data_IF_033736158360
#
_entry.id   IF_033736158360
#
_cell.length_a   1.000
_cell.length_b   1.000
_cell.length_c   1.000
_cell.angle_alpha   90.00
_cell.angle_beta   90.00
_cell.angle_gamma   90.00
#
_symmetry.space_group_name_H-M   'P 1'
#
loop_
_entity.id
_entity.type
_entity.pdbx_description
1 polymer ?
#
# COMPACT_ATOMS: atom_id res chain seq x y z
N UNK A 1 5.14 22.54 -0.89
CA UNK A 1 5.87 20.83 -1.11
C UNK A 1 4.89 20.73 -1.99
N UNK A 2 5.27 20.49 -3.70
CA UNK A 2 4.79 19.44 -4.45
C UNK A 2 4.29 18.42 -3.93
N UNK A 3 2.91 17.97 -4.61
CA UNK A 3 2.23 16.86 -3.97
C UNK A 3 2.40 15.74 -4.93
N UNK A 4 3.28 14.67 -4.26
CA UNK A 4 3.54 13.32 -5.42
C UNK A 4 2.01 12.96 -5.96
N UNK A 5 2.01 12.42 -6.87
CA UNK A 5 0.74 12.13 -7.83
C UNK A 5 0.43 10.94 -7.14
N UNK A 6 -0.90 11.02 -7.40
CA UNK A 6 -1.71 9.64 -6.87
C UNK A 6 -1.62 8.74 -7.41
N UNK A 7 -1.10 8.93 -8.69
CA UNK A 7 -0.31 7.66 -9.57
C UNK A 7 0.10 6.98 -9.68
N UNK A 8 1.52 7.16 -9.08
CA UNK A 8 2.93 6.95 -8.17
C UNK A 8 2.38 6.18 -7.47
N UNK A 9 1.25 6.60 -6.31
CA UNK A 9 1.24 6.22 -5.22
C UNK A 9 0.70 4.75 -5.10
N UNK A 10 -0.31 4.65 -6.55
CA UNK A 10 -1.20 4.07 -6.67
C UNK A 10 -0.02 2.69 -7.28
N UNK A 11 1.11 3.19 -7.95
CA UNK A 11 1.87 2.29 -8.74
C UNK A 11 2.67 1.12 -7.41
N UNK A 12 2.72 1.90 -6.54
CA UNK A 12 3.09 1.31 -5.26
C UNK A 12 2.58 -0.11 -4.80
N UNK A 13 1.18 0.14 -4.76
CA UNK A 13 0.51 -0.70 -4.39
C UNK A 13 -0.15 -1.83 -5.29
N UNK A 14 0.28 -1.49 -6.51
CA UNK A 14 -0.12 -2.33 -7.81
C UNK A 14 1.30 -3.14 -8.23
N UNK A 15 0.99 -5.01 -8.26
CA UNK A 15 1.63 -5.70 -8.52
C UNK A 15 1.91 -5.63 -10.56
N UNK A 16 1.00 -4.79 -10.91
CA UNK A 16 1.01 -4.36 -12.20
C UNK A 16 1.33 -2.99 -12.39
N UNK A 17 2.31 -2.81 -13.90
CA UNK A 17 2.88 -1.79 -13.99
C UNK A 17 0.82 -1.31 -14.99
N UNK A 18 0.51 -0.37 -14.12
CA UNK A 18 -0.81 0.07 -14.75
C UNK A 18 -0.31 1.36 -15.86
N UNK A 19 -1.32 0.69 -16.94
CA UNK A 19 -1.30 1.14 -18.37
C UNK A 19 -1.89 3.02 -17.87
N UNK A 20 -0.61 3.35 -18.09
CA UNK A 20 -1.00 5.13 -17.96
C UNK A 20 -1.03 5.83 -19.24
N UNK A 21 -0.13 4.93 -20.02
CA UNK A 21 -0.53 4.48 -21.89
C UNK A 21 -2.11 4.74 -22.17
N UNK A 22 -3.17 4.33 -21.50
CA UNK A 22 -4.63 4.45 -21.80
C UNK A 22 -4.90 6.36 -21.59
N UNK A 23 -3.87 7.16 -21.14
CA UNK A 23 -4.55 8.77 -21.26
C UNK A 23 -3.62 9.51 -22.24
N UNK A 24 -2.70 8.85 -22.82
CA UNK A 24 -1.83 9.44 -24.05
C UNK A 24 -1.96 8.44 -25.44
N UNK A 25 -2.46 9.42 -26.63
CA UNK A 25 -2.81 8.44 -27.75
C UNK A 25 -1.60 7.74 -28.10
N UNK A 26 -1.79 6.35 -28.75
CA UNK A 26 -0.44 5.49 -29.01
C UNK A 26 0.43 6.05 -30.37
N UNK A 27 1.21 4.83 -30.40
CA UNK A 27 1.48 4.94 -32.02
C UNK A 27 2.44 3.58 -31.93
N UNK A 28 2.62 2.71 -33.08
CA UNK A 28 3.68 1.63 -33.07
C UNK A 28 4.61 1.49 -33.65
N UNK A 29 6.00 1.75 -33.69
CA UNK A 29 7.28 1.55 -34.01
C UNK A 29 7.95 0.06 -34.25
N UNK A 30 8.14 -0.09 -35.20
CA UNK A 30 9.43 -1.60 -35.29
C UNK A 30 11.09 -0.74 -34.79
N UNK A 31 10.95 -1.86 -34.23
CA UNK A 31 13.12 -1.93 -34.53
C UNK A 31 13.74 -2.24 -35.18
N UNK A 32 15.03 -1.54 -35.51
CA UNK A 32 16.11 -2.14 -36.35
C UNK A 32 17.51 -1.83 -35.21
N UNK A 33 18.15 -2.29 -34.92
CA UNK A 33 18.94 -3.22 -34.04
C UNK A 33 21.03 -2.85 -34.48
N UNK A 34 21.78 -1.90 -33.92
CA UNK A 34 22.87 -1.94 -34.35
C UNK A 34 23.87 -2.33 -33.18
N UNK A 35 24.60 -3.39 -33.08
CA UNK A 35 25.11 -3.96 -32.16
C UNK A 35 26.00 -3.45 -31.75
N UNK A 36 26.86 -2.71 -31.81
CA UNK A 36 28.38 -1.95 -31.53
C UNK A 36 28.89 -0.77 -30.76
N UNK A 37 27.41 0.09 -30.51
CA UNK A 37 27.45 1.53 -29.95
C UNK A 37 27.81 1.50 -28.28
N UNK A 38 28.62 1.39 -27.83
CA UNK A 38 28.69 1.24 -26.12
C UNK A 38 28.62 2.94 -25.47
N UNK A 39 27.76 3.26 -25.36
CA UNK A 39 28.12 4.68 -24.25
C UNK A 39 27.32 5.68 -25.21
N UNK A 40 26.43 5.48 -25.42
CA UNK A 40 25.60 7.22 -25.02
C UNK A 40 23.96 6.92 -25.21
N UNK A 41 23.26 6.44 -24.53
CA UNK A 41 22.03 6.18 -24.24
C UNK A 41 21.12 7.74 -24.45
N UNK A 42 21.21 8.31 -25.69
CA UNK A 42 20.09 9.01 -25.92
C UNK A 42 18.47 8.35 -25.62
N UNK A 43 18.59 8.96 -24.26
CA UNK A 43 16.78 8.45 -23.62
C UNK A 43 15.61 8.75 -24.71
N UNK A 44 15.40 8.42 -25.96
CA UNK A 44 13.87 8.90 -26.47
C UNK A 44 12.83 8.60 -24.96
N UNK A 45 12.12 9.71 -26.02
CA UNK A 45 10.26 9.63 -25.48
C UNK A 45 9.66 8.71 -24.94
N UNK A 46 10.14 7.51 -24.82
CA UNK A 46 10.03 5.71 -24.54
C UNK A 46 9.97 5.80 -23.03
N UNK A 47 10.11 6.33 -22.57
CA UNK A 47 10.14 6.46 -20.87
C UNK A 47 8.39 5.96 -20.34
N UNK A 48 8.40 4.51 -20.80
CA UNK A 48 7.99 4.45 -19.29
C UNK A 48 8.82 4.37 -17.69
N UNK A 49 8.65 5.13 -17.03
CA UNK A 49 10.09 5.62 -16.70
C UNK A 49 9.96 4.57 -16.13
N UNK A 50 11.86 4.09 -15.74
CA UNK A 50 12.53 2.99 -14.79
C UNK A 50 11.80 3.72 -13.78
N UNK A 51 11.96 4.59 -13.42
CA UNK A 51 10.81 4.55 -12.12
C UNK A 51 9.75 4.44 -11.49
N UNK A 52 9.00 4.39 -13.13
CA UNK A 52 7.45 3.88 -13.10
C UNK A 52 7.31 2.20 -12.31
N UNK A 53 8.53 1.90 -13.49
CA UNK A 53 8.73 0.20 -13.16
C UNK A 53 9.06 -0.23 -11.93
N UNK A 54 10.04 0.54 -11.54
CA UNK A 54 10.81 0.40 -10.46
C UNK A 54 9.68 0.64 -9.00
N UNK A 55 9.34 1.09 -8.77
CA UNK A 55 8.62 1.67 -7.95
C UNK A 55 6.70 0.85 -8.00
N UNK A 56 6.73 0.06 -9.03
CA UNK A 56 5.41 -1.17 -9.32
C UNK A 56 5.69 -2.14 -8.21
N UNK A 57 4.60 -2.45 -7.43
CA UNK A 57 4.43 -3.22 -6.24
C UNK A 57 5.47 -2.90 -5.39
N UNK A 58 6.03 -2.04 -5.50
CA UNK A 58 7.11 -2.29 -3.95
C UNK A 58 6.54 -2.27 -2.14
N UNK A 59 5.65 -1.71 -2.33
CA UNK A 59 4.98 -2.11 -0.81
C UNK A 59 4.48 -3.27 -0.84
N UNK A 60 3.43 -3.65 -2.02
CA UNK A 60 2.95 -4.99 -2.13
C UNK A 60 3.96 -6.44 -1.69
N UNK A 61 4.87 -6.03 -2.48
CA UNK A 61 6.44 -6.99 -2.41
C UNK A 61 6.80 -7.04 -1.43
N UNK A 62 6.81 -5.99 -0.33
CA UNK A 62 7.64 -6.01 1.03
C UNK A 62 6.92 -6.62 1.59
N UNK A 63 5.17 -6.13 1.79
CA UNK A 63 4.15 -7.01 2.80
C UNK A 63 3.55 -8.84 2.34
N UNK A 64 4.82 -8.39 1.50
CA UNK A 64 5.22 -10.56 0.66
C UNK A 64 6.49 -11.03 1.30
N UNK A 65 7.01 -10.72 1.98
CA UNK A 65 8.29 -11.01 2.14
C UNK A 65 8.44 -12.10 2.72
N UNK A 66 9.86 -12.62 2.79
CA UNK A 66 9.87 -14.13 3.35
C UNK A 66 10.11 -13.50 4.64
N UNK A 67 11.09 -12.53 4.78
CA UNK A 67 11.56 -12.01 6.53
C UNK A 67 10.56 -11.29 7.06
N UNK A 68 9.79 -11.24 8.02
CA UNK A 68 9.26 -10.45 9.28
C UNK A 68 9.64 -9.00 8.80
N UNK A 69 11.00 -8.79 9.33
CA UNK A 69 11.28 -7.53 9.66
C UNK A 69 11.18 -6.35 8.53
N UNK A 70 10.89 -7.26 6.58
CA UNK A 70 11.24 -6.46 5.89
C UNK A 70 9.44 -6.11 5.71
N UNK A 71 8.77 -6.96 5.79
CA UNK A 71 6.78 -6.95 6.47
C UNK A 71 6.62 -5.82 7.38
N UNK A 72 7.33 -5.53 8.76
CA UNK A 72 7.43 -5.20 9.65
C UNK A 72 7.69 -3.19 9.17
N UNK A 73 8.89 -3.32 8.39
CA UNK A 73 9.11 -2.25 7.62
C UNK A 73 8.60 -1.26 6.45
N UNK A 74 7.58 -2.42 5.74
CA UNK A 74 6.60 -2.19 4.89
C UNK A 74 5.26 -1.66 5.22
N UNK A 75 4.84 -2.26 7.10
CA UNK A 75 3.85 -1.72 7.34
C UNK A 75 3.95 -0.61 7.81
N UNK A 76 5.14 0.25 8.23
CA UNK A 76 5.40 0.99 8.84
C UNK A 76 5.51 2.06 8.15
N UNK A 77 6.62 2.03 7.29
CA UNK A 77 6.10 2.95 6.01
C UNK A 77 4.74 3.27 5.18
N UNK A 78 4.02 2.08 5.20
CA UNK A 78 2.83 2.37 4.21
C UNK A 78 1.95 3.59 5.37
N UNK A 79 2.07 2.73 6.72
CA UNK A 79 1.59 3.42 8.08
C UNK A 79 1.99 4.94 7.91
N UNK A 80 3.01 5.48 7.73
CA UNK A 80 3.48 7.48 7.99
C UNK A 80 3.09 7.70 6.71
N UNK A 81 3.24 7.14 5.77
CA UNK A 81 2.44 7.52 4.53
C UNK A 81 1.02 8.00 4.25
N UNK A 82 0.68 6.42 4.70
CA UNK A 82 -1.31 6.97 4.82
C UNK A 82 -1.42 7.90 5.61
N UNK A 83 -0.56 8.02 6.92
CA UNK A 83 -0.99 9.32 7.84
C UNK A 83 -1.03 10.92 6.93
N UNK A 84 0.35 10.88 6.00
CA UNK A 84 0.17 12.06 5.61
C UNK A 84 -0.72 12.00 4.25
N UNK A 85 -1.19 11.09 3.83
CA UNK A 85 -2.19 11.50 2.40
C UNK A 85 -3.17 10.53 2.73
N UNK A 86 -4.43 11.02 2.46
CA UNK A 86 -5.92 10.43 2.67
C UNK A 86 -6.31 9.33 1.52
N UNK A 87 -5.16 10.05 0.24
CA UNK A 87 -5.89 9.38 -1.14
C UNK A 87 -5.04 7.66 -0.58
N UNK A 88 -3.66 7.84 -0.41
CA UNK A 88 -3.27 6.77 -0.51
C UNK A 88 -3.64 5.92 1.09
N UNK A 89 -4.21 6.47 2.06
CA UNK A 89 -4.67 5.30 3.35
C UNK A 89 -6.05 4.72 2.58
N UNK A 90 -6.97 5.42 2.28
CA UNK A 90 -8.19 5.02 1.39
C UNK A 90 -7.25 3.33 0.34
N UNK A 91 -6.64 3.77 -0.40
CA UNK A 91 -5.55 2.29 -1.44
C UNK A 91 -5.17 1.52 -0.21
N UNK A 92 -4.47 1.87 0.69
CA UNK A 92 -3.45 0.72 1.59
C UNK A 92 -3.89 -0.12 2.70
N UNK A 93 -5.56 1.13 3.25
CA UNK A 93 -5.98 -0.29 4.35
C UNK A 93 -6.46 -1.33 4.03
N UNK A 94 -6.83 -1.73 2.61
CA UNK A 94 -7.17 -3.29 2.30
C UNK A 94 -6.18 -4.36 2.86
N UNK A 95 -5.13 -3.69 2.13
CA UNK A 95 -3.66 -4.30 1.87
C UNK A 95 -3.05 -4.83 3.81
N UNK A 96 -2.94 -3.43 4.36
CA UNK A 96 -2.37 -3.48 5.63
C UNK A 96 -3.87 -4.67 6.58
N UNK A 97 -5.05 -4.12 6.67
CA UNK A 97 -6.11 -5.57 6.90
C UNK A 97 -5.71 -6.72 7.00
N UNK A 98 -5.32 -7.12 5.41
CA UNK A 98 -4.98 -8.48 5.11
C UNK A 98 -3.79 -9.18 6.23
N UNK A 99 -2.50 -8.63 6.31
CA UNK A 99 -1.82 -8.47 7.46
C UNK A 99 -2.13 -8.66 8.88
N UNK A 100 -3.53 -8.54 8.93
CA UNK A 100 -4.19 -8.81 10.40
C UNK A 100 -4.17 -10.53 10.61
N UNK A 101 -3.70 -11.18 9.21
CA UNK A 101 -3.62 -13.01 9.77
C UNK A 101 -2.56 -13.32 8.87
N UNK A 102 -0.99 -12.27 9.28
CA UNK A 102 0.16 -13.05 9.16
C UNK A 102 0.16 -14.08 10.62
N UNK A 103 0.96 -14.95 9.67
CA UNK A 103 2.11 -16.24 10.98
C UNK A 103 2.36 -15.58 11.78
N UNK A 104 3.10 -14.38 11.55
CA UNK A 104 3.96 -13.62 12.83
C UNK A 104 3.15 -12.67 13.54
N UNK A 105 3.11 -13.17 15.16
CA UNK A 105 2.13 -11.87 15.79
C UNK A 105 2.39 -10.77 16.01
N UNK A 106 3.76 -10.39 15.70
CA UNK A 106 4.73 -8.97 15.59
C UNK A 106 3.77 -8.29 14.48
N UNK A 107 3.69 -8.84 13.37
CA UNK A 107 3.25 -8.43 12.21
C UNK A 107 1.64 -8.19 12.29
N UNK A 108 0.88 -9.16 12.34
CA UNK A 108 -0.37 -8.83 13.24
C UNK A 108 -0.70 -7.69 13.89
N UNK A 109 0.23 -7.68 14.94
CA UNK A 109 0.28 -6.26 15.96
C UNK A 109 0.50 -4.77 15.31
N UNK A 110 1.52 -4.93 14.55
CA UNK A 110 2.03 -3.88 14.12
C UNK A 110 0.88 -3.26 13.00
N UNK A 111 0.41 -4.34 12.28
CA UNK A 111 -0.95 -3.82 11.32
C UNK A 111 -2.01 -3.34 11.67
N UNK A 112 -2.59 -3.83 12.87
CA UNK A 112 -3.73 -3.20 13.71
C UNK A 112 -3.28 -2.10 14.35
N UNK A 113 -2.27 -1.75 15.04
CA UNK A 113 -1.47 -0.51 15.40
C UNK A 113 -1.79 0.58 14.16
N UNK A 114 -1.32 0.40 13.39
CA UNK A 114 -1.39 1.26 12.04
C UNK A 114 -2.37 1.57 11.55
N UNK A 115 -3.37 0.74 11.13
CA UNK A 115 -4.52 0.95 10.75
C UNK A 115 -5.38 1.70 11.72
N UNK A 116 -5.21 1.53 12.91
CA UNK A 116 -5.88 2.41 14.36
C UNK A 116 -5.09 3.69 13.87
N UNK A 117 -3.71 4.22 13.96
CA UNK A 117 -3.63 5.16 13.78
C UNK A 117 -4.01 6.04 12.52
N UNK A 118 -4.15 5.56 11.36
CA UNK A 118 -4.47 5.58 10.36
C UNK A 118 -6.24 6.37 10.80
N UNK A 119 -7.25 5.32 10.95
CA UNK A 119 -8.17 5.77 11.44
C UNK A 119 -8.57 6.93 12.33
N UNK A 120 -7.50 6.94 13.50
CA UNK A 120 -7.86 8.15 14.18
C UNK A 120 -7.32 9.78 13.69
N UNK A 121 -6.70 9.44 12.51
CA UNK A 121 -5.93 10.82 12.28
C UNK A 121 -7.01 11.06 11.00
N UNK A 122 -7.69 10.10 9.79
CA UNK A 122 -8.41 10.67 9.11
C UNK A 122 -9.95 10.06 9.26
N UNK A 123 -10.50 9.98 10.57
CA UNK A 123 -11.81 9.38 10.58
C UNK A 123 -12.50 8.88 9.81
N UNK A 124 -11.90 7.41 9.61
CA UNK A 124 -12.07 6.81 8.23
C UNK A 124 -13.26 5.63 8.91
N UNK A 125 -14.23 5.21 7.93
CA UNK A 125 -15.47 4.69 8.27
C UNK A 125 -15.05 3.35 7.59
N UNK A 126 -14.75 2.18 8.16
CA UNK A 126 -14.47 0.82 7.52
C UNK A 126 -15.58 0.43 6.68
N UNK A 127 -15.18 -0.06 5.85
CA UNK A 127 -15.90 -0.60 4.47
C UNK A 127 -16.38 -1.98 5.15
N UNK A 128 -17.70 -2.31 4.89
CA UNK A 128 -18.46 -3.49 5.07
C UNK A 128 -17.19 -4.86 4.94
N UNK A 129 -16.54 -5.06 3.54
CA UNK A 129 -15.80 -6.14 2.90
C UNK A 129 -14.77 -6.34 3.76
N UNK A 130 -14.13 -4.89 4.50
CA UNK A 130 -13.23 -5.52 5.75
C UNK A 130 -13.30 -5.84 7.14
N UNK A 131 -14.45 -5.39 7.32
CA UNK A 131 -15.36 -5.42 8.83
C UNK A 131 -15.07 -7.20 9.17
N UNK A 132 -15.40 -8.26 8.47
CA UNK A 132 -15.44 -9.42 8.20
C UNK A 132 -13.76 -9.73 9.06
N UNK A 133 -12.93 -9.42 8.50
CA UNK A 133 -11.52 -9.67 8.93
C UNK A 133 -11.25 -9.03 10.31
N UNK A 134 -11.49 -7.79 10.18
CA UNK A 134 -11.05 -6.86 11.72
C UNK A 134 -11.89 -8.15 12.40
N UNK A 135 -13.49 -8.30 12.59
CA UNK A 135 -13.81 -9.26 13.57
C UNK A 135 -13.12 -10.65 13.61
N UNK A 136 -12.85 -11.10 13.23
CA UNK A 136 -11.75 -12.04 12.88
C UNK A 136 -10.84 -12.34 13.41
N UNK A 137 -10.20 -10.88 13.80
CA UNK A 137 -9.29 -10.30 14.67
C UNK A 137 -9.25 -10.64 16.15
N UNK A 138 -10.69 -10.29 16.49
CA UNK A 138 -10.99 -10.53 17.77
C UNK A 138 -10.79 -11.71 18.34
N UNK A 139 -10.63 -13.16 17.51
CA UNK A 139 -10.32 -14.21 18.14
C UNK A 139 -8.95 -15.08 17.86
N UNK A 140 -8.11 -13.92 17.82
CA UNK A 140 -6.80 -14.15 17.92
C UNK A 140 -6.45 -14.81 19.47
N UNK A 141 -5.45 -15.79 19.04
CA UNK A 141 -5.27 -16.63 19.75
C UNK A 141 -4.15 -15.87 20.83
N UNK A 142 -3.81 -14.80 20.63
CA UNK A 142 -2.88 -13.87 21.19
C UNK A 142 -3.79 -12.41 22.26
N UNK A 143 -3.90 -12.53 23.30
CA UNK A 143 -4.77 -11.27 23.90
C UNK A 143 -4.38 -10.11 23.33
N UNK A 144 -3.10 -9.43 23.50
CA UNK A 144 -2.64 -8.00 22.74
C UNK A 144 -3.49 -7.93 21.95
N UNK A 145 -3.42 -9.24 20.83
CA UNK A 145 -3.90 -8.92 19.15
C UNK A 145 -5.64 -8.34 19.35
N UNK A 146 -6.30 -9.12 20.39
CA UNK A 146 -7.43 -9.25 20.96
C UNK A 146 -7.55 -7.47 21.32
N UNK A 147 -7.24 -6.91 21.95
CA UNK A 147 -7.03 -5.82 22.45
C UNK A 147 -6.76 -4.64 21.67
N UNK A 148 -6.05 -4.82 20.81
CA UNK A 148 -5.53 -3.63 19.62
C UNK A 148 -6.84 -3.47 18.98
N UNK A 149 -7.38 -5.06 18.49
CA UNK A 149 -8.37 -4.93 18.03
C UNK A 149 -9.51 -4.46 18.22
N UNK A 150 -9.90 -4.88 19.93
CA UNK A 150 -10.97 -4.05 20.46
C UNK A 150 -10.76 -2.39 20.08
N UNK A 151 -9.44 -1.65 20.33
CA UNK A 151 -8.97 -0.44 20.17
C UNK A 151 -9.32 0.06 19.35
N UNK A 152 -9.01 -0.35 17.70
CA UNK A 152 -9.47 -0.23 16.38
C UNK A 152 -11.25 0.08 16.29
N UNK A 153 -11.47 -1.16 16.68
CA UNK A 153 -12.97 -0.81 16.32
C UNK A 153 -13.95 0.22 17.26
N UNK A 154 -13.21 0.65 18.40
CA UNK A 154 -13.75 2.01 19.40
C UNK A 154 -13.13 3.03 18.15
N UNK A 155 -12.52 3.46 17.68
CA UNK A 155 -11.95 4.17 17.41
C UNK A 155 -13.05 4.26 15.48
N UNK A 156 -13.27 3.50 14.95
CA UNK A 156 -14.07 3.44 13.68
C UNK A 156 -15.55 3.61 14.39
N UNK A 157 -15.57 2.81 14.93
CA UNK A 157 -17.14 3.61 15.47
C UNK A 157 -17.93 4.52 15.95
N UNK A 158 -16.77 5.17 16.73
CA UNK A 158 -16.95 6.28 17.01
C UNK A 158 -16.35 7.45 16.40
N UNK A 159 -15.79 7.30 14.75
CA UNK A 159 -16.02 7.73 13.97
C UNK A 159 -17.25 8.04 13.31
N UNK A 160 -17.99 6.77 13.35
CA UNK A 160 -19.16 6.86 12.21
C UNK A 160 -20.56 7.83 13.23
N UNK A 161 -20.73 7.91 15.04
CA UNK A 161 -21.97 8.38 15.68
C UNK A 161 -21.51 9.41 15.76
N UNK A 162 -20.32 10.27 15.44
CA UNK A 162 -19.87 11.49 15.00
C UNK A 162 -18.75 12.08 14.41
N UNK A 163 -19.79 12.62 13.08
CA UNK A 163 -19.18 12.77 11.72
C UNK A 163 -18.48 14.00 11.65
#
# INVERSE_FOLDING_TARGET
>A
MEQVSTAILWQTLSKQIGNIRKLSGGQKIASTQDPNNAGDYEISDDKVSLLDSAMCGAFIHGLEDEYSIVRASAIDAMCELACIAKEFANLSIPFLVDMFNDEHKEIRLNAITSVTKISVVWRFSLKAELTETITLALFDSDAQIRQATHTLIGYTFWSLTNP
#
